data_IF_935613011949
#
_entry.id   IF_935613011949
#
_cell.length_a   1.000
_cell.length_b   1.000
_cell.length_c   1.000
_cell.angle_alpha   90.00
_cell.angle_beta   90.00
_cell.angle_gamma   90.00
#
_symmetry.space_group_name_H-M   'P 1'
#
loop_
_entity.id
_entity.type
_entity.pdbx_description
1 polymer ?
#
# COMPACT_ATOMS: atom_id res chain seq x y z
N UNK A 1 33.77 -20.07 -17.03
CA UNK A 1 33.46 -19.36 -16.23
C UNK A 1 32.99 -17.89 -17.06
N UNK A 2 31.97 -17.95 -17.26
CA UNK A 2 30.98 -16.92 -18.38
C UNK A 2 31.69 -14.70 -17.84
N UNK A 3 32.34 -14.70 -18.79
CA UNK A 3 33.29 -13.48 -18.32
C UNK A 3 31.95 -12.14 -18.14
N UNK A 4 32.69 -11.31 -17.82
CA UNK A 4 31.39 -10.19 -17.34
C UNK A 4 30.77 -9.13 -18.31
N UNK A 5 31.88 -8.95 -19.84
CA UNK A 5 31.44 -8.44 -20.79
C UNK A 5 29.80 -9.68 -21.37
N UNK A 6 30.53 -10.81 -21.46
CA UNK A 6 29.01 -11.84 -21.89
C UNK A 6 28.02 -11.59 -20.92
N UNK A 7 28.01 -11.66 -19.46
CA UNK A 7 27.14 -11.14 -18.80
C UNK A 7 26.37 -9.41 -18.82
N UNK A 8 27.21 -8.71 -19.60
CA UNK A 8 26.44 -7.58 -19.97
C UNK A 8 25.67 -7.74 -21.16
N UNK A 9 26.15 -8.27 -22.12
CA UNK A 9 25.28 -8.32 -23.57
C UNK A 9 24.57 -9.27 -23.12
N UNK A 10 24.31 -10.70 -22.40
CA UNK A 10 22.71 -11.29 -21.97
C UNK A 10 22.25 -10.68 -21.18
N UNK A 11 22.57 -9.70 -20.65
CA UNK A 11 21.63 -8.79 -19.43
C UNK A 11 20.85 -7.79 -20.58
N UNK A 12 21.38 -7.39 -21.33
CA UNK A 12 21.17 -6.69 -22.45
C UNK A 12 19.91 -6.91 -23.03
N UNK A 13 20.49 -8.22 -24.05
CA UNK A 13 19.17 -9.04 -24.60
C UNK A 13 18.49 -9.76 -24.18
N UNK A 14 18.55 -9.75 -22.41
CA UNK A 14 17.06 -10.29 -22.01
C UNK A 14 16.05 -9.11 -21.75
N UNK A 15 16.96 -8.10 -21.51
CA UNK A 15 15.58 -6.78 -21.43
C UNK A 15 14.93 -6.44 -22.67
N UNK A 16 15.94 -6.83 -24.06
CA UNK A 16 15.14 -6.83 -25.19
C UNK A 16 14.25 -7.45 -25.28
N UNK A 17 13.78 -8.94 -24.95
CA UNK A 17 13.40 -9.88 -25.07
C UNK A 17 12.19 -9.65 -23.98
N UNK A 18 12.49 -9.02 -23.08
CA UNK A 18 11.32 -8.65 -21.81
C UNK A 18 10.71 -7.58 -22.49
N UNK A 19 10.72 -6.54 -22.98
CA UNK A 19 10.47 -5.44 -23.79
C UNK A 19 9.40 -5.97 -25.16
N UNK A 20 10.08 -6.98 -25.93
CA UNK A 20 9.58 -7.59 -27.09
C UNK A 20 8.46 -8.82 -26.47
N UNK A 21 8.12 -9.10 -24.80
CA UNK A 21 7.21 -10.31 -24.64
C UNK A 21 5.88 -9.22 -23.79
N UNK A 22 6.34 -8.17 -23.55
CA UNK A 22 5.48 -6.76 -22.85
C UNK A 22 4.96 -6.57 -24.22
N UNK A 23 5.52 -5.90 -25.31
CA UNK A 23 4.88 -5.81 -26.90
C UNK A 23 4.02 -6.31 -27.28
N UNK A 24 4.35 -7.67 -27.07
CA UNK A 24 3.70 -9.08 -27.58
C UNK A 24 2.11 -8.92 -26.85
N UNK A 25 2.00 -8.60 -25.11
CA UNK A 25 0.94 -9.14 -24.46
C UNK A 25 0.11 -7.99 -24.66
N UNK A 26 0.87 -6.81 -25.20
CA UNK A 26 -0.23 -5.60 -24.93
C UNK A 26 -0.84 -5.14 -26.16
N UNK A 27 -0.02 -5.76 -27.15
CA UNK A 27 -0.64 -5.92 -29.09
C UNK A 27 -1.90 -6.77 -28.53
N UNK A 28 -2.35 -7.73 -27.58
CA UNK A 28 -3.76 -8.74 -27.69
C UNK A 28 -4.86 -7.84 -27.03
N UNK A 29 -5.62 -7.15 -26.90
CA UNK A 29 -6.70 -6.42 -26.16
C UNK A 29 -8.16 -7.43 -26.09
N UNK A 30 -7.98 -8.39 -25.09
CA UNK A 30 -8.97 -9.27 -24.63
C UNK A 30 -10.29 -8.33 -24.25
N UNK A 31 -11.18 -9.05 -24.25
CA UNK A 31 -12.80 -8.31 -23.92
C UNK A 31 -13.06 -8.53 -22.35
N UNK A 32 -12.72 -10.08 -22.68
CA UNK A 32 -13.14 -10.97 -21.17
C UNK A 32 -12.23 -10.12 -20.03
N UNK A 33 -12.72 -9.54 -18.69
CA UNK A 33 -11.98 -8.61 -17.43
C UNK A 33 -11.02 -9.58 -17.16
N UNK A 34 -11.13 -11.20 -17.16
CA UNK A 34 -10.42 -12.17 -16.74
C UNK A 34 -9.17 -11.67 -17.32
N UNK A 35 -9.23 -12.06 -18.67
CA UNK A 35 -8.28 -12.00 -19.43
C UNK A 35 -7.27 -10.97 -19.58
N UNK A 36 -8.25 -9.58 -19.37
CA UNK A 36 -7.49 -8.06 -19.45
C UNK A 36 -6.60 -8.18 -18.64
N UNK A 37 -7.35 -8.55 -17.00
CA UNK A 37 -6.74 -8.56 -15.73
C UNK A 37 -5.38 -9.43 -15.77
N UNK A 38 -5.52 -10.47 -15.88
CA UNK A 38 -4.16 -11.65 -16.30
C UNK A 38 -3.40 -10.96 -17.66
N UNK A 39 -3.90 -10.63 -18.33
CA UNK A 39 -2.42 -9.71 -19.31
C UNK A 39 -1.48 -9.08 -18.60
N UNK A 40 -2.27 -7.98 -17.52
CA UNK A 40 -1.74 -7.02 -17.41
C UNK A 40 -0.92 -7.46 -15.92
N UNK A 41 -1.47 -7.92 -15.42
CA UNK A 41 -0.60 -8.86 -14.30
C UNK A 41 0.46 -9.39 -14.62
N UNK A 42 0.82 -10.57 -15.90
CA UNK A 42 1.84 -11.20 -16.71
C UNK A 42 2.92 -9.88 -17.06
N UNK A 43 2.36 -8.35 -17.81
CA UNK A 43 3.31 -6.98 -18.06
C UNK A 43 3.43 -6.60 -16.65
N UNK A 44 3.28 -6.58 -15.45
CA UNK A 44 3.92 -6.17 -14.10
C UNK A 44 4.88 -6.91 -13.83
N UNK A 45 4.80 -8.18 -14.23
CA UNK A 45 5.80 -9.55 -13.79
C UNK A 45 6.76 -8.94 -14.52
N UNK A 46 6.60 -9.05 -16.00
CA UNK A 46 7.98 -8.63 -17.06
C UNK A 46 8.65 -7.20 -16.65
N UNK A 47 8.01 -6.51 -16.05
CA UNK A 47 8.52 -5.01 -15.69
C UNK A 47 9.34 -5.05 -14.68
N UNK A 48 8.70 -5.93 -13.71
CA UNK A 48 9.32 -6.20 -12.06
C UNK A 48 11.17 -6.91 -12.41
N UNK A 49 11.24 -7.60 -13.85
CA UNK A 49 11.91 -8.08 -14.16
C UNK A 49 12.68 -7.67 -14.72
N UNK A 50 12.49 -6.49 -15.59
CA UNK A 50 13.04 -5.30 -16.82
C UNK A 50 13.95 -4.75 -15.29
N UNK A 51 13.34 -4.24 -13.64
CA UNK A 51 14.02 -3.41 -13.34
C UNK A 51 14.58 -4.37 -12.39
N UNK A 52 14.77 -5.59 -11.97
CA UNK A 52 16.14 -6.15 -11.24
C UNK A 52 17.18 -6.35 -12.55
N UNK A 53 16.84 -7.10 -13.76
CA UNK A 53 18.19 -7.00 -14.38
C UNK A 53 18.40 -5.38 -14.97
N UNK A 54 17.96 -4.42 -15.09
CA UNK A 54 18.36 -3.09 -14.62
C UNK A 54 19.32 -2.82 -14.09
N UNK A 55 18.92 -3.37 -12.71
CA UNK A 55 19.83 -2.53 -11.39
C UNK A 55 21.10 -3.49 -11.34
N UNK A 56 21.15 -4.83 -11.70
CA UNK A 56 22.15 -5.92 -12.17
C UNK A 56 22.85 -5.03 -13.16
N UNK A 57 22.55 -4.51 -14.63
CA UNK A 57 23.58 -4.13 -15.50
C UNK A 57 24.02 -2.58 -14.81
N UNK A 58 23.11 -1.88 -14.35
CA UNK A 58 23.78 -0.58 -13.62
C UNK A 58 25.01 -0.92 -12.74
N UNK A 59 24.99 -2.34 -11.56
CA UNK A 59 26.03 -2.43 -10.79
C UNK A 59 27.10 -2.66 -11.49
N UNK A 60 26.91 -3.59 -12.60
CA UNK A 60 27.99 -4.23 -13.59
C UNK A 60 29.05 -2.65 -14.15
N UNK A 61 28.10 -1.81 -15.04
CA UNK A 61 28.73 -0.28 -15.12
C UNK A 61 29.23 0.06 -14.26
N UNK A 62 28.80 0.32 -13.32
CA UNK A 62 29.82 0.64 -11.94
C UNK A 62 30.94 -0.35 -11.21
N UNK A 63 30.81 -1.10 -11.95
CA UNK A 63 32.35 -1.39 -11.62
C UNK A 63 33.51 -1.60 -10.57
N UNK A 64 32.47 -1.83 -9.67
CA UNK A 64 33.39 -1.19 -7.91
C UNK A 64 34.37 -2.11 -7.85
N UNK A 65 34.41 -3.41 -8.35
CA UNK A 65 35.54 -4.28 -8.18
C UNK A 65 36.58 -4.12 -9.07
N UNK A 66 36.17 -2.96 -10.44
CA UNK A 66 37.52 -3.09 -11.35
C UNK A 66 37.02 -4.38 -11.85
N UNK A 67 36.34 -5.56 -11.96
CA UNK A 67 36.51 -6.52 -12.81
C UNK A 67 36.16 -5.76 -14.48
N UNK A 68 35.25 -5.41 -14.68
CA UNK A 68 35.03 -4.99 -16.33
C UNK A 68 35.99 -4.03 -16.58
N UNK A 69 36.42 -3.69 -15.78
CA UNK A 69 38.15 -2.74 -16.36
C UNK A 69 39.15 -3.26 -16.66
N UNK A 70 39.27 -4.43 -15.58
CA UNK A 70 40.74 -5.68 -16.19
C UNK A 70 39.80 -6.36 -17.00
N UNK A 71 38.70 -6.95 -17.18
CA UNK A 71 38.44 -7.83 -18.42
C UNK A 71 38.58 -7.11 -19.87
N UNK A 72 38.15 -5.96 -20.14
CA UNK A 72 37.68 -4.92 -21.21
C UNK A 72 39.97 -4.58 -21.56
N UNK A 73 40.65 -4.60 -20.26
CA UNK A 73 41.92 -4.35 -20.38
C UNK A 73 42.44 -5.52 -20.65
N UNK A 74 42.78 -6.42 -20.50
CA UNK A 74 42.72 -8.14 -20.50
C UNK A 74 42.84 -8.07 -22.36
N UNK A 75 41.31 -7.92 -23.20
CA UNK A 75 41.06 -7.97 -24.36
C UNK A 75 42.04 -7.06 -25.29
N UNK A 76 41.89 -6.04 -24.61
CA UNK A 76 42.72 -4.93 -25.22
C UNK A 76 43.71 -4.65 -25.59
N UNK A 77 44.63 -4.96 -24.22
CA UNK A 77 46.31 -4.96 -24.72
C UNK A 77 47.39 -6.07 -24.20
N UNK A 78 46.71 -7.31 -24.88
CA UNK A 78 47.58 -8.51 -25.08
C UNK A 78 47.49 -8.64 -26.39
N UNK A 79 47.76 -9.80 -27.38
CA UNK A 79 47.91 -10.54 -27.99
C UNK A 79 46.34 -10.81 -28.69
N UNK A 80 45.19 -10.18 -29.53
CA UNK A 80 44.02 -10.61 -29.85
C UNK A 80 43.71 -11.60 -30.03
N UNK A 81 44.51 -12.44 -30.43
CA UNK A 81 44.55 -14.22 -30.97
C UNK A 81 44.62 -14.83 -29.74
N UNK A 82 45.76 -14.80 -29.00
CA UNK A 82 45.80 -15.66 -27.63
C UNK A 82 44.61 -15.55 -27.01
N UNK A 83 43.95 -14.75 -26.44
CA UNK A 83 43.08 -14.61 -26.23
C UNK A 83 41.31 -15.10 -25.92
N UNK A 84 41.81 -15.17 -27.52
CA UNK A 84 40.27 -15.78 -28.17
C UNK A 84 40.59 -17.04 -28.29
N UNK A 85 41.37 -17.71 -28.71
CA UNK A 85 42.22 -19.26 -28.65
C UNK A 85 41.48 -20.00 -26.88
N UNK A 86 42.45 -19.24 -26.18
CA UNK A 86 41.45 -19.67 -24.67
C UNK A 86 40.15 -19.70 -25.13
N UNK A 87 39.45 -18.85 -25.04
CA UNK A 87 37.63 -18.86 -24.78
C UNK A 87 37.30 -19.74 -25.56
N UNK A 88 38.07 -20.07 -27.32
CA UNK A 88 37.41 -20.73 -27.81
C UNK A 88 37.59 -22.37 -27.22
N UNK A 89 39.41 -22.63 -26.86
CA UNK A 89 39.06 -23.94 -25.77
C UNK A 89 38.34 -24.04 -24.85
N UNK A 90 38.26 -23.36 -23.85
CA UNK A 90 36.83 -23.47 -22.80
C UNK A 90 35.45 -23.55 -23.09
N UNK A 91 35.26 -23.00 -24.83
CA UNK A 91 33.70 -23.15 -25.11
C UNK A 91 33.60 -25.28 -25.19
N UNK A 92 34.98 -25.49 -26.25
CA UNK A 92 35.47 -26.43 -26.97
C UNK A 92 35.19 -27.85 -25.92
N UNK A 93 36.11 -27.16 -25.06
CA UNK A 93 35.89 -28.10 -23.42
C UNK A 93 34.42 -28.56 -22.74
N UNK A 94 33.50 -27.05 -22.60
CA UNK A 94 32.48 -27.49 -21.76
C UNK A 94 31.45 -27.97 -23.20
N UNK A 95 31.48 -27.85 -24.34
CA UNK A 95 30.63 -28.81 -25.03
C UNK A 95 31.07 -30.10 -25.22
N UNK A 96 31.99 -30.71 -24.84
CA UNK A 96 33.01 -31.83 -24.71
C UNK A 96 32.10 -32.22 -23.61
N UNK A 97 31.90 -31.72 -22.84
CA UNK A 97 31.20 -32.34 -21.08
C UNK A 97 29.87 -32.30 -20.96
N UNK A 98 29.09 -31.77 -22.06
CA UNK A 98 28.06 -31.54 -22.17
C UNK A 98 27.48 -31.42 -23.22
N UNK A 99 27.76 -32.53 -24.27
CA UNK A 99 27.09 -33.32 -25.49
C UNK A 99 25.73 -32.93 -25.87
N UNK A 100 25.01 -32.97 -24.95
CA UNK A 100 23.30 -33.25 -25.04
C UNK A 100 22.36 -31.97 -24.53
N UNK A 101 23.51 -31.01 -24.42
CA UNK A 101 23.08 -29.27 -23.67
C UNK A 101 22.49 -28.40 -25.01
N UNK A 102 21.48 -28.38 -24.76
CA UNK A 102 20.24 -27.50 -25.77
C UNK A 102 21.00 -25.98 -25.41
N UNK A 103 21.06 -25.57 -26.93
CA UNK A 103 21.06 -23.94 -26.84
C UNK A 103 19.82 -23.21 -26.61
N UNK A 104 19.88 -22.91 -25.15
CA UNK A 104 19.20 -21.93 -24.86
C UNK A 104 18.76 -20.73 -26.08
N UNK A 105 17.19 -20.94 -26.35
CA UNK A 105 16.96 -19.96 -27.23
C UNK A 105 16.21 -18.62 -26.65
N UNK A 106 16.93 -17.88 -26.27
CA UNK A 106 16.30 -16.19 -25.88
C UNK A 106 15.67 -15.99 -26.20
N UNK A 107 14.88 -16.55 -27.45
CA UNK A 107 13.50 -15.20 -28.00
C UNK A 107 12.71 -16.46 -27.54
N UNK A 108 12.42 -17.24 -27.29
CA UNK A 108 11.45 -18.54 -26.64
C UNK A 108 10.95 -18.02 -25.33
N UNK A 109 11.82 -17.60 -24.46
CA UNK A 109 11.42 -17.06 -22.80
C UNK A 109 10.59 -16.95 -22.69
N UNK A 110 9.93 -15.43 -23.20
CA UNK A 110 8.67 -14.71 -22.69
C UNK A 110 7.69 -14.88 -24.12
N UNK A 111 8.22 -15.20 -24.87
CA UNK A 111 6.89 -15.93 -25.83
C UNK A 111 5.75 -16.27 -24.95
N UNK A 112 4.86 -15.60 -25.36
CA UNK A 112 3.12 -16.23 -25.09
C UNK A 112 2.87 -17.19 -26.07
N UNK A 113 2.59 -18.24 -25.28
CA UNK A 113 2.45 -19.61 -25.54
C UNK A 113 0.82 -19.76 -26.12
N UNK A 114 0.72 -19.83 -27.37
CA UNK A 114 -0.66 -19.71 -27.94
C UNK A 114 -1.18 -21.22 -27.68
N UNK A 115 -2.76 -21.13 -27.67
CA UNK A 115 -3.32 -22.31 -28.02
C UNK A 115 -2.58 -23.46 -28.96
N UNK A 116 -2.40 -24.47 -28.74
CA UNK A 116 -1.61 -25.45 -29.23
C UNK A 116 0.36 -25.67 -28.62
N UNK A 117 0.54 -24.78 -28.37
CA UNK A 117 1.93 -25.17 -27.63
C UNK A 117 2.10 -26.12 -26.74
N UNK A 118 1.23 -26.32 -25.93
CA UNK A 118 0.93 -27.48 -25.30
C UNK A 118 0.18 -26.98 -23.79
N UNK A 119 0.55 -27.49 -22.53
CA UNK A 119 -0.29 -27.65 -21.26
C UNK A 119 -1.08 -26.05 -21.33
N UNK A 120 -2.28 -26.03 -20.94
CA UNK A 120 -2.87 -24.77 -20.95
C UNK A 120 -2.13 -24.28 -19.10
N UNK A 121 -1.27 -23.08 -19.55
CA UNK A 121 -1.05 -22.72 -17.86
C UNK A 121 -2.05 -22.08 -17.43
N UNK A 122 -2.04 -22.47 -15.61
CA UNK A 122 -3.84 -21.32 -15.30
C UNK A 122 -3.51 -20.16 -15.11
N UNK A 123 -3.95 -19.04 -15.05
CA UNK A 123 -4.16 -17.63 -15.10
C UNK A 123 -3.69 -17.38 -13.72
N UNK A 124 -2.55 -16.23 -13.65
CA UNK A 124 -2.30 -15.50 -12.47
C UNK A 124 -3.07 -15.27 -11.76
N UNK A 125 -3.82 -14.58 -12.15
CA UNK A 125 -5.51 -14.19 -11.41
C UNK A 125 -6.08 -14.58 -10.63
N UNK A 126 -6.25 -16.28 -11.04
CA UNK A 126 -6.87 -17.10 -10.23
C UNK A 126 -6.32 -17.70 -8.50
N UNK A 127 -4.88 -16.96 -8.62
CA UNK A 127 -4.91 -17.20 -7.34
C UNK A 127 -5.02 -15.85 -6.33
N UNK A 128 -5.31 -14.55 -7.22
CA UNK A 128 -5.05 -13.28 -6.43
C UNK A 128 -6.57 -12.91 -6.26
N UNK A 129 -7.42 -13.25 -6.29
CA UNK A 129 -8.80 -13.03 -6.85
C UNK A 129 -9.92 -14.34 -6.09
N UNK A 130 -10.63 -13.31 -4.82
CA UNK A 130 -11.13 -14.50 -4.16
C UNK A 130 -12.55 -14.53 -5.36
N UNK A 131 -13.69 -15.95 -5.16
CA UNK A 131 -14.75 -15.70 -6.20
C UNK A 131 -15.51 -14.42 -6.33
N UNK A 132 -15.53 -14.13 -4.86
CA UNK A 132 -16.79 -13.27 -4.43
C UNK A 132 -16.19 -11.50 -4.92
N UNK A 133 -14.56 -11.65 -5.25
CA UNK A 133 -14.72 -10.17 -6.08
C UNK A 133 -14.61 -10.30 -7.44
N UNK A 134 -14.74 -11.62 -7.79
CA UNK A 134 -15.35 -11.01 -9.17
C UNK A 134 -14.20 -11.04 -10.51
N UNK A 135 -12.94 -10.83 -9.92
CA UNK A 135 -11.95 -10.39 -10.24
C UNK A 135 -11.72 -9.13 -10.68
N UNK A 136 -11.88 -8.58 -9.43
CA UNK A 136 -11.87 -6.67 -9.64
C UNK A 136 -13.26 -6.07 -10.12
N UNK A 137 -14.67 -6.71 -10.12
CA UNK A 137 -15.02 -6.39 -9.93
C UNK A 137 -16.28 -6.03 -9.06
N UNK A 138 -16.08 -6.81 -7.68
CA UNK A 138 -16.30 -6.46 -6.69
C UNK A 138 -15.90 -6.91 -5.01
N UNK A 139 -16.21 -5.85 -4.00
CA UNK A 139 -15.56 -5.36 -2.98
C UNK A 139 -15.79 -6.74 -1.86
N UNK A 140 -15.00 -7.87 -1.61
CA UNK A 140 -15.79 -8.62 -0.60
C UNK A 140 -15.31 -7.69 0.99
N UNK A 141 -16.67 -7.30 1.18
CA UNK A 141 -16.85 -6.57 2.56
C UNK A 141 -17.03 -7.39 3.80
N UNK A 142 -17.31 -8.38 3.66
CA UNK A 142 -17.93 -8.70 4.38
C UNK A 142 -17.16 -9.12 6.00
N UNK A 143 -15.87 -9.56 5.49
CA UNK A 143 -14.44 -9.94 6.72
C UNK A 143 -14.24 -8.07 7.64
N UNK A 144 -15.12 -6.99 6.67
CA UNK A 144 -14.62 -6.10 7.21
C UNK A 144 -15.98 -5.69 7.91
N UNK A 145 -16.43 -5.94 7.62
CA UNK A 145 -18.37 -5.71 8.40
C UNK A 145 -18.34 -6.52 9.55
N UNK A 146 -17.73 -7.76 9.42
CA UNK A 146 -17.85 -8.66 10.97
C UNK A 146 -16.55 -8.28 11.75
N UNK A 147 -15.42 -7.97 11.31
CA UNK A 147 -14.26 -7.01 11.97
C UNK A 147 -15.36 -5.64 13.16
N UNK A 148 -16.12 -5.02 11.70
CA UNK A 148 -17.00 -3.88 12.81
C UNK A 148 -17.90 -3.93 13.80
N UNK A 149 -18.81 -5.21 13.34
CA UNK A 149 -19.67 -5.70 14.39
C UNK A 149 -19.12 -6.14 15.80
N UNK A 150 -18.05 -6.22 15.92
CA UNK A 150 -17.06 -6.52 17.32
C UNK A 150 -16.29 -5.69 17.76
N UNK A 151 -16.52 -4.30 17.17
CA UNK A 151 -16.10 -3.12 18.09
C UNK A 151 -17.08 -2.75 19.07
N UNK A 152 -16.82 -2.41 20.71
CA UNK A 152 -17.19 -1.69 21.97
C UNK A 152 -18.46 -0.77 21.01
N UNK A 153 -19.51 -0.93 21.92
CA UNK A 153 -20.38 0.14 21.92
C UNK A 153 -20.82 0.36 20.33
N UNK A 154 -20.46 -0.14 19.52
CA UNK A 154 -21.32 0.16 17.65
C UNK A 154 -22.72 -0.37 17.60
N UNK A 155 -23.10 0.11 17.12
CA UNK A 155 -24.44 0.10 16.46
C UNK A 155 -24.55 -1.36 15.98
N UNK A 156 -24.93 -2.37 16.06
CA UNK A 156 -25.23 -3.56 14.45
C UNK A 156 -26.10 -3.21 14.02
N UNK A 157 -25.14 -3.05 12.95
CA UNK A 157 -25.46 -2.58 11.57
C UNK A 157 -25.63 -4.19 10.68
N UNK A 158 -27.04 -3.91 9.56
CA UNK A 158 -27.07 -5.11 8.91
C UNK A 158 -26.19 -4.94 7.53
N UNK A 159 -25.37 -5.84 6.82
CA UNK A 159 -24.64 -5.18 6.11
C UNK A 159 -24.94 -4.38 5.17
N UNK A 160 -25.89 -4.04 4.49
CA UNK A 160 -26.30 -3.10 3.70
C UNK A 160 -26.35 -1.88 4.38
N UNK A 161 -26.90 -1.55 5.73
CA UNK A 161 -26.54 -0.51 6.18
C UNK A 161 -25.12 0.10 6.57
N UNK A 162 -24.17 -1.01 6.64
CA UNK A 162 -22.91 -0.82 6.94
C UNK A 162 -22.15 -0.43 6.07
N UNK A 163 -22.61 -1.17 4.56
CA UNK A 163 -22.20 -0.35 3.21
C UNK A 163 -22.72 1.39 3.01
N UNK A 164 -24.02 1.34 3.67
CA UNK A 164 -24.17 2.93 3.38
C UNK A 164 -23.23 4.02 4.31
N UNK A 165 -22.17 2.63 5.36
CA UNK A 165 -21.81 4.11 6.42
C UNK A 165 -20.30 3.88 6.78
N UNK A 166 -19.42 2.92 5.78
CA UNK A 166 -18.45 2.19 6.17
C UNK A 166 -17.02 3.23 5.73
N UNK A 167 -17.05 4.29 4.56
CA UNK A 167 -16.60 4.98 4.11
C UNK A 167 -16.62 6.53 4.66
N UNK A 168 -17.43 6.79 5.69
CA UNK A 168 -17.40 7.75 6.31
C UNK A 168 -17.12 7.70 7.86
N UNK A 169 -15.59 8.33 7.86
CA UNK A 169 -15.07 8.23 9.20
C UNK A 169 -15.20 9.14 10.14
N UNK A 170 -16.10 10.32 9.99
CA UNK A 170 -16.50 11.15 10.91
C UNK A 170 -17.10 11.07 12.48
N UNK A 171 -16.51 11.64 13.27
CA UNK A 171 -17.21 11.20 14.90
C UNK A 171 -18.96 11.37 14.53
N UNK A 172 -19.89 10.14 14.81
CA UNK A 172 -21.51 10.04 15.00
C UNK A 172 -21.75 9.02 13.71
N UNK A 173 -21.11 8.92 12.94
CA UNK A 173 -21.52 8.27 11.82
C UNK A 173 -20.99 6.73 12.25
N UNK A 174 -21.92 5.78 11.72
CA UNK A 174 -22.04 4.43 12.22
C UNK A 174 -22.74 4.33 13.84
N UNK A 175 -23.01 5.19 14.27
CA UNK A 175 -23.08 5.02 15.52
C UNK A 175 -21.85 4.89 16.57
N UNK A 176 -20.77 5.11 16.38
CA UNK A 176 -19.62 5.83 17.12
C UNK A 176 -18.93 7.02 17.23
N UNK A 177 -19.52 7.24 19.10
CA UNK A 177 -18.62 8.65 18.77
C UNK A 177 -17.26 8.85 18.72
N UNK A 178 -16.52 9.84 18.57
CA UNK A 178 -14.95 10.40 18.81
C UNK A 178 -14.06 9.63 19.72
N UNK A 179 -14.37 9.90 20.56
CA UNK A 179 -13.95 8.47 21.57
C UNK A 179 -13.69 7.43 21.47
N UNK A 180 -14.24 6.94 20.92
CA UNK A 180 -14.68 5.31 20.37
C UNK A 180 -13.86 5.15 18.57
N UNK A 181 -13.42 5.97 18.43
CA UNK A 181 -12.68 6.35 17.26
C UNK A 181 -11.46 6.46 17.05
N UNK A 182 -11.17 6.64 18.66
CA UNK A 182 -9.75 6.86 19.33
C UNK A 182 -8.87 5.63 20.14
N UNK A 183 -9.54 4.38 19.53
CA UNK A 183 -9.45 3.09 20.48
C UNK A 183 -8.72 2.39 19.41
N UNK A 184 -7.82 1.96 20.09
CA UNK A 184 -6.69 0.47 19.03
C UNK A 184 -7.67 -0.57 18.32
N UNK A 185 -8.45 -0.61 19.05
CA UNK A 185 -9.55 -1.31 18.08
C UNK A 185 -10.28 -0.68 17.47
N UNK A 186 -10.71 0.19 17.00
CA UNK A 186 -11.45 1.18 16.12
C UNK A 186 -9.63 1.43 14.87
N UNK A 187 -8.94 1.97 15.54
CA UNK A 187 -7.56 1.75 14.44
C UNK A 187 -7.32 0.72 13.80
N UNK A 188 -7.45 -1.05 14.75
CA UNK A 188 -7.12 -2.11 14.11
C UNK A 188 -8.11 -2.07 12.75
N UNK A 189 -9.48 -2.43 13.20
CA UNK A 189 -10.84 -2.18 11.71
C UNK A 189 -10.25 -1.59 11.00
N UNK A 190 -9.98 -0.27 11.04
CA UNK A 190 -10.00 1.01 9.70
C UNK A 190 -8.76 0.30 8.95
N UNK A 191 -7.61 0.24 9.87
CA UNK A 191 -6.18 -0.47 9.10
C UNK A 191 -6.57 -1.79 8.30
N UNK A 192 -7.23 -2.66 8.91
CA UNK A 192 -7.74 -3.78 8.17
C UNK A 192 -8.59 -3.58 6.80
N UNK A 193 -9.19 -2.42 6.73
CA UNK A 193 -10.53 -2.20 5.97
C UNK A 193 -9.40 -1.33 4.93
N UNK A 194 -9.12 -0.45 4.94
CA UNK A 194 -7.80 0.35 4.33
C UNK A 194 -6.91 -0.62 3.76
N UNK A 195 -5.92 -1.18 4.29
CA UNK A 195 -5.61 -2.20 3.61
C UNK A 195 -6.05 -3.40 2.78
N UNK A 196 -7.08 -3.84 2.81
CA UNK A 196 -8.11 -4.32 1.90
C UNK A 196 -7.96 -3.66 0.57
N UNK A 197 -8.77 -2.55 1.05
CA UNK A 197 -9.13 -1.59 -0.20
C UNK A 197 -7.78 -0.91 -1.05
N UNK A 198 -6.23 -0.69 -0.34
CA UNK A 198 -5.23 -0.59 -1.32
C UNK A 198 -4.80 -1.79 -1.68
N UNK A 199 -4.47 -3.16 -0.92
CA UNK A 199 -4.36 -4.03 -1.57
C UNK A 199 -5.36 -4.77 -2.87
N UNK A 200 -6.81 -4.65 -2.58
CA UNK A 200 -7.51 -4.61 -4.31
C UNK A 200 -7.59 -3.26 -4.90
N UNK A 201 -7.02 -2.24 -4.47
CA UNK A 201 -6.35 -1.77 -5.86
C UNK A 201 -4.97 -2.00 -7.18
N UNK A 202 -4.24 -2.38 -6.04
CA UNK A 202 -2.94 -2.80 -6.36
C UNK A 202 -3.20 -4.56 -7.22
N UNK A 203 -3.72 -5.10 -6.72
CA UNK A 203 -4.53 -6.42 -7.92
C UNK A 203 -5.31 -6.21 -8.85
N UNK A 204 -5.89 -4.89 -8.93
CA UNK A 204 -6.94 -4.35 -10.21
C UNK A 204 -6.18 -3.55 -10.95
N UNK A 205 -4.92 -2.88 -10.61
CA UNK A 205 -4.71 -2.12 -11.78
C UNK A 205 -2.41 -2.08 -11.40
N UNK A 206 -2.41 -3.50 -12.02
CA UNK A 206 -1.28 -3.61 -11.60
C UNK A 206 -0.15 -2.64 -12.15
N UNK A 207 -0.59 -2.35 -13.63
CA UNK A 207 0.30 -1.27 -14.17
C UNK A 207 0.36 0.28 -13.95
N UNK A 208 -0.37 0.43 -12.95
CA UNK A 208 -0.49 1.91 -12.32
C UNK A 208 0.84 2.27 -11.24
N UNK A 209 1.16 3.23 -11.23
CA UNK A 209 2.57 3.58 -10.26
C UNK A 209 1.69 4.10 -8.75
N UNK A 210 0.97 2.80 -7.99
CA UNK A 210 0.01 3.19 -6.87
C UNK A 210 0.72 3.89 -5.82
N UNK A 211 1.78 3.81 -5.58
CA UNK A 211 2.61 4.63 -4.53
C UNK A 211 2.69 6.38 -4.91
N UNK A 212 2.51 6.15 -6.27
CA UNK A 212 2.52 7.78 -6.47
C UNK A 212 0.99 8.38 -6.26
N UNK A 213 -0.13 7.78 -6.89
CA UNK A 213 -1.11 7.87 -5.88
C UNK A 213 -1.35 7.81 -4.83
N UNK A 214 -1.33 7.00 -3.97
CA UNK A 214 -1.13 7.17 -2.60
C UNK A 214 -0.45 7.93 -1.96
N UNK A 215 0.98 8.44 -2.03
CA UNK A 215 1.50 9.72 -1.66
C UNK A 215 0.60 10.87 -2.20
N UNK A 216 -0.10 11.24 -3.35
CA UNK A 216 -0.68 12.17 -3.78
C UNK A 216 -1.98 12.08 -2.35
N UNK A 217 -2.79 11.51 -1.99
CA UNK A 217 -3.71 10.95 -1.13
C UNK A 217 -3.07 11.75 0.11
N UNK A 218 -1.87 11.22 0.74
CA UNK A 218 -1.31 11.65 1.91
C UNK A 218 -0.66 12.83 1.87
N UNK A 219 -0.35 13.63 0.96
CA UNK A 219 -0.33 15.37 0.85
C UNK A 219 -1.60 15.57 0.61
N UNK A 220 -2.37 15.40 0.25
CA UNK A 220 -4.10 16.02 -0.52
C UNK A 220 -4.89 16.07 1.65
N UNK A 221 -4.39 15.05 1.82
CA UNK A 221 -4.72 14.73 3.38
C UNK A 221 -4.01 16.12 4.57
N UNK A 222 -2.60 15.52 4.14
CA UNK A 222 -2.03 16.37 5.20
C UNK A 222 -2.14 18.14 5.09
N UNK A 223 -2.56 18.73 3.67
CA UNK A 223 -3.17 19.68 3.30
C UNK A 223 -4.29 20.14 3.79
N UNK A 224 -5.19 19.31 3.76
CA UNK A 224 -6.49 19.33 4.41
C UNK A 224 -6.20 19.87 6.59
N UNK A 225 -5.59 18.33 6.90
CA UNK A 225 -5.51 18.52 8.17
C UNK A 225 -5.06 19.77 8.45
N UNK A 226 -3.69 20.37 7.96
CA UNK A 226 -3.08 21.54 8.27
C UNK A 226 -4.40 22.47 8.57
N UNK A 227 -5.30 22.82 7.52
CA UNK A 227 -6.07 23.48 7.52
C UNK A 227 -7.29 23.36 8.45
N UNK A 228 -7.55 22.37 8.95
CA UNK A 228 -8.90 22.08 9.77
C UNK A 228 -9.83 21.83 8.58
N UNK A 229 -9.48 21.53 7.51
CA UNK A 229 -10.61 21.24 6.51
C UNK A 229 -10.97 19.90 6.60
N UNK A 230 -10.80 18.65 7.18
CA UNK A 230 -10.83 17.61 7.56
C UNK A 230 -12.23 17.52 8.22
N UNK A 231 -13.55 17.27 7.55
CA UNK A 231 -15.09 17.22 7.72
C UNK A 231 -15.05 16.23 9.22
N UNK A 232 -15.53 17.11 10.43
CA UNK A 232 -16.00 15.76 11.33
C UNK A 232 -14.83 15.95 12.46
N UNK A 233 -13.54 16.10 12.20
CA UNK A 233 -12.40 15.91 12.94
C UNK A 233 -12.00 17.43 12.88
N UNK A 234 -12.33 18.64 12.95
CA UNK A 234 -11.90 19.29 13.13
C UNK A 234 -11.90 19.76 14.85
N UNK A 235 -10.57 20.66 14.63
CA UNK A 235 -10.77 20.91 16.47
C UNK A 235 -11.84 21.69 17.05
N UNK A 236 -11.79 21.19 18.51
CA UNK A 236 -13.02 21.23 19.21
C UNK A 236 -13.29 22.81 19.42
N UNK A 237 -12.21 23.39 19.58
CA UNK A 237 -12.70 25.36 19.22
C UNK A 237 -12.48 25.59 18.79
N UNK A 238 -11.96 25.25 16.92
CA UNK A 238 -12.34 25.94 16.27
C UNK A 238 -13.86 25.89 15.63
N UNK A 239 -14.46 24.83 15.78
CA UNK A 239 -15.72 24.08 15.47
C UNK A 239 -16.67 24.71 17.13
N UNK A 240 -16.13 24.95 17.92
CA UNK A 240 -17.56 25.96 18.87
C UNK A 240 -17.54 27.25 18.17
N UNK A 241 -16.07 27.72 17.79
CA UNK A 241 -16.31 29.31 17.59
C UNK A 241 -17.54 29.18 16.22
N UNK A 242 -17.34 28.17 14.94
CA UNK A 242 -17.98 28.35 14.12
C UNK A 242 -19.32 27.32 14.46
N UNK A 243 -20.17 27.24 15.39
CA UNK A 243 -21.49 27.27 15.27
C UNK A 243 -22.07 28.23 15.51
N UNK A 244 -22.87 28.71 14.30
CA UNK A 244 -23.48 29.19 14.48
C UNK A 244 -25.07 29.37 15.59
N UNK A 245 -25.21 30.10 16.17
CA UNK A 245 -26.39 29.77 17.47
C UNK A 245 -27.40 30.16 16.56
N UNK A 246 -28.49 29.08 16.80
CA UNK A 246 -29.89 29.05 16.35
C UNK A 246 -30.42 30.79 16.33
N UNK A 247 -30.07 31.32 17.89
CA UNK A 247 -30.65 32.53 18.31
C UNK A 247 -29.68 33.48 18.89
N UNK A 248 -29.55 34.29 18.96
CA UNK A 248 -28.29 35.60 19.96
C UNK A 248 -28.64 35.03 21.26
N UNK A 249 -29.87 34.42 21.47
CA UNK A 249 -29.88 34.23 23.02
C UNK A 249 -29.46 32.80 23.23
N UNK A 250 -29.45 31.90 22.07
CA UNK A 250 -29.12 30.28 22.42
C UNK A 250 -27.59 30.05 22.95
N UNK A 251 -27.47 28.91 24.24
CA UNK A 251 -26.15 28.61 24.82
C UNK A 251 -26.38 27.53 24.77
N UNK A 252 -25.46 26.97 24.54
CA UNK A 252 -24.67 25.77 24.46
C UNK A 252 -24.19 24.75 25.71
N UNK A 253 -24.60 23.82 25.61
CA UNK A 253 -23.89 22.99 27.12
C UNK A 253 -22.66 22.18 26.54
N UNK A 254 -21.55 22.32 26.79
CA UNK A 254 -20.63 21.58 26.35
C UNK A 254 -20.92 20.08 27.26
N UNK A 255 -21.13 19.92 28.29
CA UNK A 255 -20.97 18.49 29.04
C UNK A 255 -22.47 17.72 28.75
N UNK A 256 -23.18 18.41 27.99
CA UNK A 256 -24.75 17.71 27.31
C UNK A 256 -24.80 17.50 25.86
N UNK A 257 -23.55 18.37 25.09
CA UNK A 257 -23.56 18.32 23.99
C UNK A 257 -25.29 18.86 22.99
N UNK A 258 -25.61 20.36 24.10
CA UNK A 258 -27.11 20.44 23.76
C UNK A 258 -27.05 21.69 23.33
N UNK A 259 -27.84 22.16 22.50
CA UNK A 259 -27.97 24.04 22.37
C UNK A 259 -29.61 23.79 23.53
N UNK A 260 -29.63 25.22 23.64
CA UNK A 260 -30.37 25.62 24.48
C UNK A 260 -31.43 26.97 24.27
N UNK A 261 -32.00 27.26 24.38
CA UNK A 261 -33.06 28.54 23.41
C UNK A 261 -32.85 29.77 24.16
N UNK A 262 -32.56 29.91 25.42
CA UNK A 262 -32.11 31.24 26.25
C UNK A 262 -31.00 30.42 27.82
N UNK A 263 -30.83 31.60 28.45
CA UNK A 263 -29.89 30.85 29.44
C UNK A 263 -30.73 30.45 30.63
N UNK A 264 -32.28 31.09 30.69
CA UNK A 264 -32.93 30.34 31.81
C UNK A 264 -33.26 28.44 31.85
N UNK A 265 -33.76 28.58 30.33
CA UNK A 265 -33.13 26.93 30.57
C UNK A 265 -32.46 25.98 30.40
N UNK A 266 -31.15 27.49 30.30
CA UNK A 266 -29.71 26.45 30.41
C UNK A 266 -29.71 25.99 31.77
N UNK A 267 -29.87 27.34 32.60
CA UNK A 267 -29.31 27.38 33.85
C UNK A 267 -30.76 25.88 34.96
N UNK A 268 -31.51 25.47 33.86
CA UNK A 268 -32.56 24.71 34.94
C UNK A 268 -32.51 23.38 34.79
N UNK A 269 -31.65 23.18 33.16
CA UNK A 269 -30.79 21.89 32.97
C UNK A 269 -29.54 21.40 33.70
N UNK A 270 -28.84 22.39 34.29
CA UNK A 270 -27.62 22.12 35.22
C UNK A 270 -28.08 21.35 36.20
N UNK A 271 -28.76 21.42 36.60
CA UNK A 271 -29.83 20.58 38.28
C UNK A 271 -30.38 18.96 37.87
N UNK A 272 -30.23 19.04 36.69
CA UNK A 272 -30.88 17.49 35.64
C UNK A 272 -29.96 16.40 35.93
N UNK A 273 -30.54 15.13 36.20
CA UNK A 273 -30.13 13.79 36.63
C UNK A 273 -29.51 13.66 35.20
N UNK A 274 -29.78 14.21 33.91
CA UNK A 274 -29.09 14.07 32.59
C UNK A 274 -27.84 14.71 32.47
N UNK A 275 -28.00 15.61 32.96
CA UNK A 275 -26.69 17.20 33.30
C UNK A 275 -25.04 16.34 33.90
N UNK A 276 -25.96 15.95 35.03
CA UNK A 276 -25.09 15.55 36.53
C UNK A 276 -24.20 14.07 35.83
N UNK A 277 -24.95 13.22 34.92
CA UNK A 277 -24.33 11.80 34.83
C UNK A 277 -23.75 12.13 33.69
N UNK A 278 -23.50 13.13 32.02
CA UNK A 278 -22.91 13.34 31.36
C UNK A 278 -21.56 14.22 32.20
N UNK A 279 -21.95 15.11 32.80
CA UNK A 279 -20.67 16.21 33.54
C UNK A 279 -19.46 15.46 34.11
N UNK A 280 -20.33 14.19 34.71
CA UNK A 280 -19.54 13.00 35.52
C UNK A 280 -18.87 12.14 34.41
N UNK A 281 -19.22 11.90 33.53
CA UNK A 281 -18.92 11.03 32.41
C UNK A 281 -17.82 12.12 31.45
N UNK A 282 -18.09 13.34 31.39
CA UNK A 282 -16.66 13.91 30.72
C UNK A 282 -15.64 14.21 31.41
N UNK A 283 -16.00 14.25 33.34
CA UNK A 283 -14.64 14.59 34.39
C UNK A 283 -13.96 13.65 34.61
N UNK A 284 -14.71 11.73 34.53
CA UNK A 284 -13.72 10.67 34.03
C UNK A 284 -13.04 10.75 33.40
N UNK A 285 -13.47 11.26 31.75
CA UNK A 285 -12.40 11.19 30.71
C UNK A 285 -11.33 12.08 30.32
N UNK A 286 -11.31 13.28 31.01
CA UNK A 286 -10.49 14.19 31.62
C UNK A 286 -9.40 13.68 32.28
N UNK A 287 -9.77 13.07 33.74
CA UNK A 287 -9.08 12.39 34.43
C UNK A 287 -8.04 11.37 34.16
N UNK A 288 -8.57 10.62 33.07
CA UNK A 288 -7.88 9.63 32.50
C UNK A 288 -6.38 10.21 31.44
N UNK A 289 -7.38 10.99 30.37
CA UNK A 289 -6.54 11.79 29.65
C UNK A 289 -5.52 12.51 30.12
N UNK A 290 -5.54 13.13 31.79
CA UNK A 290 -4.49 13.60 32.18
C UNK A 290 -3.72 13.36 33.27
N UNK A 291 -3.67 12.08 33.68
CA UNK A 291 -2.92 10.91 34.07
C UNK A 291 -1.66 10.73 33.81
N UNK A 292 -1.34 10.68 32.27
CA UNK A 292 -0.11 10.35 31.54
C UNK A 292 0.53 11.83 31.52
N UNK A 293 0.49 13.24 32.17
CA UNK A 293 0.97 13.98 32.00
C UNK A 293 2.34 14.22 33.50
N UNK A 294 1.62 13.45 34.37
CA UNK A 294 2.49 13.53 35.67
C UNK A 294 3.26 12.24 36.23
N UNK A 295 3.55 11.77 35.16
CA UNK A 295 4.56 10.41 35.67
C UNK A 295 6.02 9.99 34.95
N UNK A 296 6.39 11.86 34.25
CA UNK A 296 7.65 11.28 33.75
C UNK A 296 8.19 12.88 33.86
N UNK A 297 8.82 13.66 35.13
CA UNK A 297 9.92 14.57 35.69
C UNK A 297 10.21 13.97 37.12
N UNK A 298 11.43 13.31 37.46
CA UNK A 298 12.64 13.54 37.80
C UNK A 298 13.73 12.53 37.81
N UNK A 299 14.68 12.81 37.00
CA UNK A 299 16.27 12.10 37.59
C UNK A 299 16.48 11.23 36.80
N UNK A 300 17.45 11.29 35.88
CA UNK A 300 18.93 11.06 36.33
C UNK A 300 19.22 9.86 35.10
N UNK A 301 20.11 9.95 34.66
CA UNK A 301 21.29 9.42 33.94
C UNK A 301 21.42 8.74 32.54
N UNK A 302 22.17 9.11 31.71
CA UNK A 302 22.64 8.43 31.00
C UNK A 302 23.13 7.42 29.98
N UNK A 303 23.27 7.43 29.07
CA UNK A 303 23.71 6.36 28.46
C UNK A 303 22.51 5.70 26.31
N UNK A 304 23.64 5.79 25.57
CA UNK A 304 23.37 5.95 24.39
C UNK A 304 22.53 4.62 23.65
N UNK A 305 22.17 4.49 22.66
CA UNK A 305 21.66 3.97 21.61
C UNK A 305 20.76 4.42 20.40
N UNK A 306 21.12 4.00 19.08
CA UNK A 306 20.67 4.38 18.39
C UNK A 306 19.53 4.22 18.00
N UNK A 307 19.20 4.81 17.07
CA UNK A 307 17.74 4.75 16.42
C UNK A 307 17.61 3.77 14.75
N UNK A 308 17.15 2.98 14.98
CA UNK A 308 16.24 2.36 13.29
C UNK A 308 15.41 2.74 12.83
N UNK A 309 15.30 3.03 12.03
CA UNK A 309 14.18 4.06 11.10
C UNK A 309 13.29 2.51 10.80
N UNK A 310 11.76 2.75 10.60
CA UNK A 310 10.65 2.36 10.29
C UNK A 310 9.82 3.23 9.68
#
# INVERSE_FOLDING_TARGET
MVGILEEQRYIHEDLERLEQGIADRIADEPKHIRDRLNRDHEVSQLLDQIQAQSAKLLDIYGDADGQRSREIQSIGTGDPFEEFYAQIKDVREHHAKYPNEQAENSELRYRVKKEGDGEMMPYIIDRIFTGEEGFGRFFDLHTCHESYLNLPNVKRLSYLQYLEVFDNFAPGYGGLKRSEKLTDQYFKYVGELAGYLESFMRRTRPLENLDKVFHGFDNDFETAWEKDEVQGWQDDAAAAAAREKSSAEAVWCEDCEKEFKNENVHRSHLSGRKHIKAAEARKARQEEDGGDAAATSTNGGGGGGVRVSA
#
